data_IF_520094351099
#
_entry.id   IF_520094351099
#
_cell.length_a   1.000
_cell.length_b   1.000
_cell.length_c   1.000
_cell.angle_alpha   90.00
_cell.angle_beta   90.00
_cell.angle_gamma   90.00
#
_symmetry.space_group_name_H-M   'P 1'
#
loop_
_entity.id
_entity.type
_entity.pdbx_description
1 polymer ?
#
# COMPACT_ATOMS: atom_id res chain seq x y z
N UNK A 1 68.26 -24.13 -59.85
CA UNK A 1 66.49 -23.29 -60.31
C UNK A 1 65.58 -24.61 -59.46
N UNK A 2 65.24 -24.00 -58.12
CA UNK A 2 63.76 -24.26 -57.62
C UNK A 2 63.39 -24.12 -56.19
N UNK A 3 62.88 -23.24 -55.99
CA UNK A 3 62.75 -22.71 -54.73
C UNK A 3 61.07 -22.53 -54.73
N UNK A 4 60.52 -23.85 -53.84
CA UNK A 4 59.03 -24.38 -53.26
C UNK A 4 58.57 -23.21 -52.63
N UNK A 5 57.76 -22.00 -53.02
CA UNK A 5 56.66 -21.53 -51.99
C UNK A 5 55.85 -22.05 -52.36
N UNK A 6 55.73 -22.44 -50.54
CA UNK A 6 53.80 -22.74 -50.16
C UNK A 6 53.71 -21.29 -49.69
N UNK A 7 52.45 -20.96 -50.24
CA UNK A 7 51.61 -20.02 -49.95
C UNK A 7 50.32 -20.91 -48.91
N UNK A 8 50.92 -20.52 -47.77
CA UNK A 8 49.57 -21.12 -46.77
C UNK A 8 48.79 -19.72 -46.50
N UNK A 9 47.68 -20.17 -47.67
CA UNK A 9 46.19 -18.93 -47.56
C UNK A 9 45.45 -19.50 -46.55
N UNK A 10 45.77 -18.67 -45.01
CA UNK A 10 45.28 -18.81 -43.50
C UNK A 10 43.52 -18.33 -43.89
N UNK A 11 42.60 -18.70 -44.49
CA UNK A 11 41.07 -18.64 -44.27
C UNK A 11 40.91 -18.17 -42.66
N UNK A 12 40.91 -16.73 -42.58
CA UNK A 12 40.29 -15.97 -41.37
C UNK A 12 39.03 -15.74 -41.57
N UNK A 13 38.58 -17.09 -40.88
CA UNK A 13 36.91 -17.39 -41.06
C UNK A 13 36.74 -15.57 -39.84
N UNK A 14 36.40 -14.60 -39.82
CA UNK A 14 35.52 -14.07 -39.76
C UNK A 14 34.02 -14.09 -38.62
N UNK A 15 34.09 -14.90 -38.35
CA UNK A 15 33.14 -15.37 -36.69
C UNK A 15 32.40 -14.11 -36.73
N UNK A 16 31.54 -13.52 -36.41
CA UNK A 16 31.13 -12.06 -35.54
C UNK A 16 31.31 -12.41 -34.38
N UNK A 17 31.82 -11.20 -33.58
CA UNK A 17 32.22 -12.09 -32.16
C UNK A 17 31.37 -11.57 -31.10
N UNK A 18 30.88 -12.16 -30.29
CA UNK A 18 29.55 -11.95 -29.40
C UNK A 18 29.46 -10.90 -28.86
N UNK A 19 30.42 -10.02 -28.98
CA UNK A 19 30.22 -8.32 -28.90
C UNK A 19 29.50 -7.79 -29.92
N UNK A 20 30.27 -7.99 -31.15
CA UNK A 20 29.20 -7.34 -32.23
C UNK A 20 28.07 -7.83 -32.19
N UNK A 21 27.60 -9.42 -32.03
CA UNK A 21 26.01 -9.60 -32.15
C UNK A 21 25.40 -8.55 -30.89
N UNK A 22 25.81 -8.68 -30.07
CA UNK A 22 25.39 -7.56 -28.53
C UNK A 22 24.91 -6.23 -29.09
N UNK A 23 25.92 -5.98 -29.71
CA UNK A 23 25.73 -4.34 -29.87
C UNK A 23 24.85 -4.06 -30.76
N UNK A 24 24.63 -5.13 -32.07
CA UNK A 24 23.71 -4.90 -32.74
C UNK A 24 22.19 -5.28 -32.30
N UNK A 25 22.22 -6.26 -31.29
CA UNK A 25 20.74 -6.41 -30.57
C UNK A 25 20.02 -5.18 -29.74
N UNK A 26 21.53 -4.69 -28.90
CA UNK A 26 20.75 -3.43 -28.51
C UNK A 26 20.26 -2.06 -29.26
N UNK A 27 20.72 -1.74 -30.70
CA UNK A 27 20.06 -0.76 -31.33
C UNK A 27 19.37 -1.63 -31.31
N UNK A 28 19.11 -2.74 -32.16
CA UNK A 28 17.58 -2.67 -32.89
C UNK A 28 16.62 -3.08 -31.53
N UNK A 29 16.89 -3.32 -30.09
CA UNK A 29 16.17 -2.99 -29.00
C UNK A 29 15.82 -1.46 -29.11
N UNK A 30 16.78 -0.41 -29.12
CA UNK A 30 16.79 1.24 -28.90
C UNK A 30 15.69 1.58 -30.26
N UNK A 31 16.05 0.86 -31.27
CA UNK A 31 15.04 1.60 -32.09
C UNK A 31 13.46 1.06 -32.01
N UNK A 32 13.29 -0.47 -31.64
CA UNK A 32 11.59 -1.03 -31.21
C UNK A 32 10.84 -0.18 -30.26
N UNK A 33 11.81 0.33 -28.93
CA UNK A 33 11.22 0.91 -27.64
C UNK A 33 11.47 2.71 -27.91
N UNK A 34 11.72 3.25 -28.98
CA UNK A 34 11.56 4.38 -29.49
C UNK A 34 10.08 4.70 -30.64
N UNK A 35 9.95 3.58 -31.32
CA UNK A 35 8.25 3.11 -32.13
C UNK A 35 7.65 2.78 -31.19
N UNK A 36 7.60 2.74 -29.80
CA UNK A 36 6.47 2.04 -28.64
C UNK A 36 6.76 0.50 -28.95
N UNK A 37 7.17 -0.12 -29.46
CA UNK A 37 7.61 -1.80 -29.66
C UNK A 37 7.74 -2.16 -28.31
N UNK A 38 7.35 -1.89 -27.22
CA UNK A 38 8.60 -2.17 -25.90
C UNK A 38 8.53 -3.86 -26.11
N UNK A 39 7.22 -4.48 -26.15
CA UNK A 39 7.74 -6.24 -26.40
C UNK A 39 9.02 -6.41 -27.22
N UNK A 40 8.90 -6.03 -28.76
CA UNK A 40 10.10 -6.67 -29.12
C UNK A 40 11.52 -6.03 -28.74
N UNK A 41 11.62 -4.56 -27.81
CA UNK A 41 12.69 -4.23 -27.46
C UNK A 41 12.81 -4.71 -26.17
N UNK A 42 12.22 -5.08 -25.39
CA UNK A 42 12.47 -6.25 -24.34
C UNK A 42 12.96 -7.81 -24.81
N UNK A 43 12.67 -8.44 -26.08
CA UNK A 43 12.86 -9.74 -26.30
C UNK A 43 14.18 -9.39 -27.19
N UNK A 44 15.11 -8.27 -27.70
CA UNK A 44 15.95 -7.54 -28.11
C UNK A 44 17.19 -7.58 -26.95
N UNK A 45 16.59 -6.77 -25.71
CA UNK A 45 17.73 -6.78 -24.78
C UNK A 45 18.00 -7.53 -24.08
N UNK A 46 16.97 -8.89 -23.56
CA UNK A 46 17.33 -9.94 -23.46
C UNK A 46 18.48 -10.93 -23.44
N UNK A 47 18.44 -11.00 -25.20
CA UNK A 47 18.73 -11.88 -25.81
C UNK A 47 20.22 -10.54 -25.88
N UNK A 48 20.65 -9.77 -25.98
CA UNK A 48 21.88 -8.84 -26.07
C UNK A 48 22.46 -8.81 -24.55
N UNK A 49 21.70 -9.25 -23.34
CA UNK A 49 22.37 -9.55 -22.27
C UNK A 49 22.63 -10.83 -21.65
N UNK A 50 22.14 -12.10 -22.33
CA UNK A 50 22.45 -13.39 -22.95
C UNK A 50 23.86 -13.80 -23.54
N UNK A 51 24.23 -12.64 -24.62
CA UNK A 51 25.72 -12.21 -25.47
C UNK A 51 26.31 -11.69 -24.40
N UNK A 52 26.14 -10.51 -24.29
CA UNK A 52 27.03 -9.76 -22.62
C UNK A 52 26.24 -9.00 -22.06
N UNK A 53 26.21 -9.33 -20.80
CA UNK A 53 25.32 -8.79 -19.72
C UNK A 53 25.87 -7.09 -19.36
N UNK A 54 25.30 -6.22 -19.13
CA UNK A 54 25.76 -4.96 -18.35
C UNK A 54 24.59 -3.82 -17.85
N UNK A 55 25.17 -3.43 -17.36
CA UNK A 55 23.95 -2.39 -16.18
C UNK A 55 22.73 -1.62 -17.09
N UNK A 56 23.82 -1.09 -17.99
CA UNK A 56 23.22 0.08 -19.29
C UNK A 56 22.21 -0.54 -20.17
N UNK A 57 22.18 -2.52 -20.15
CA UNK A 57 21.42 -3.06 -20.76
C UNK A 57 19.67 -3.59 -19.89
N UNK A 58 20.21 -3.68 -19.02
CA UNK A 58 19.70 -4.06 -17.87
C UNK A 58 18.71 -2.80 -17.35
N UNK A 59 18.94 -1.51 -17.34
CA UNK A 59 18.28 -0.53 -17.16
C UNK A 59 17.39 -0.02 -18.57
N UNK A 60 17.92 -0.32 -19.76
CA UNK A 60 16.99 -0.37 -20.90
C UNK A 60 15.64 -1.57 -20.89
N UNK A 61 16.29 -2.76 -20.24
CA UNK A 61 15.64 -3.73 -20.07
C UNK A 61 14.35 -3.35 -19.34
N UNK A 62 14.84 -2.94 -18.17
CA UNK A 62 13.65 -1.86 -17.25
C UNK A 62 12.49 -1.02 -17.32
N UNK A 63 13.07 -0.22 -18.39
CA UNK A 63 12.53 1.18 -19.13
C UNK A 63 11.53 0.02 -20.14
N UNK A 64 11.67 -0.75 -20.96
CA UNK A 64 10.73 -1.51 -21.84
C UNK A 64 9.72 -2.20 -20.73
N UNK A 65 10.32 -2.90 -19.48
CA UNK A 65 9.32 -3.69 -18.77
C UNK A 65 8.25 -2.41 -18.08
N UNK A 66 8.64 -1.59 -18.00
CA UNK A 66 8.06 -0.19 -17.42
C UNK A 66 6.60 0.12 -18.06
N UNK A 67 7.03 0.62 -19.48
CA UNK A 67 6.13 0.71 -20.96
C UNK A 67 5.03 -0.21 -21.13
N UNK A 68 5.54 -1.47 -20.55
CA UNK A 68 4.57 -2.63 -20.69
C UNK A 68 3.82 -2.99 -19.31
N UNK A 69 3.78 -2.12 -17.95
CA UNK A 69 3.01 -1.81 -16.81
C UNK A 69 3.69 -2.81 -15.99
N UNK A 70 4.75 -3.75 -16.59
CA UNK A 70 5.33 -4.69 -15.62
C UNK A 70 6.12 -4.78 -14.82
N UNK A 71 5.43 -3.67 -13.34
CA UNK A 71 6.25 -2.47 -12.57
C UNK A 71 7.56 -3.24 -11.76
N UNK A 72 6.90 -4.93 -11.20
CA UNK A 72 7.76 -5.27 -10.26
C UNK A 72 9.00 -6.19 -10.98
N UNK A 73 9.19 -6.36 -12.30
CA UNK A 73 9.82 -6.53 -12.97
C UNK A 73 10.86 -5.46 -13.31
N UNK A 74 10.30 -4.48 -13.79
CA UNK A 74 10.98 -3.08 -14.16
C UNK A 74 11.69 -2.85 -13.14
N UNK A 75 11.46 -2.53 -11.62
CA UNK A 75 11.72 -2.26 -10.41
C UNK A 75 12.90 -3.36 -10.13
N UNK A 76 13.15 -4.53 -9.86
CA UNK A 76 14.13 -5.39 -10.12
C UNK A 76 15.33 -5.45 -11.05
N UNK A 77 15.37 -4.80 -12.10
CA UNK A 77 16.19 -4.54 -13.25
C UNK A 77 16.47 -3.16 -12.85
N UNK A 78 16.01 -1.94 -12.36
CA UNK A 78 16.28 -0.91 -12.08
C UNK A 78 17.20 -0.63 -11.06
N UNK A 79 16.76 -1.77 -9.67
CA UNK A 79 17.72 -1.47 -9.18
C UNK A 79 18.72 -2.37 -8.95
N UNK A 80 18.93 -3.46 -9.83
CA UNK A 80 20.03 -3.85 -9.98
C UNK A 80 21.15 -3.35 -10.96
N UNK A 81 20.81 -2.81 -11.92
CA UNK A 81 21.46 -1.99 -12.61
C UNK A 81 22.35 -0.69 -12.04
N UNK A 82 21.41 -0.41 -11.21
CA UNK A 82 22.14 1.48 -10.16
C UNK A 82 23.67 1.18 -9.91
N UNK A 83 24.18 -0.60 -9.60
CA UNK A 83 25.47 -0.58 -9.22
C UNK A 83 26.51 -1.02 -10.05
N UNK A 84 26.23 -0.72 -11.71
CA UNK A 84 27.19 -1.10 -12.57
C UNK A 84 27.18 0.67 -13.46
N UNK A 85 26.20 1.37 -13.61
CA UNK A 85 26.01 2.72 -14.30
C UNK A 85 27.13 3.61 -13.85
N UNK A 86 27.44 4.60 -14.82
CA UNK A 86 27.75 6.09 -14.57
C UNK A 86 27.06 6.79 -13.50
N UNK A 87 27.49 7.84 -12.84
CA UNK A 87 26.34 9.09 -12.17
C UNK A 87 25.06 9.02 -12.32
N UNK A 88 25.21 10.00 -14.04
CA UNK A 88 24.19 10.42 -14.33
C UNK A 88 22.98 8.71 -14.96
N UNK A 89 23.44 8.27 -15.57
CA UNK A 89 22.84 6.90 -15.70
C UNK A 89 22.03 6.61 -14.33
N UNK A 90 22.95 6.32 -13.27
CA UNK A 90 22.21 5.85 -12.24
C UNK A 90 21.43 6.83 -11.48
N UNK A 91 21.30 7.88 -11.53
CA UNK A 91 20.53 8.93 -11.05
C UNK A 91 19.12 8.43 -11.76
N UNK A 92 19.29 8.13 -12.96
CA UNK A 92 18.06 8.10 -14.06
C UNK A 92 17.09 6.57 -13.60
N UNK A 93 18.19 5.77 -13.42
CA UNK A 93 18.13 4.49 -12.89
C UNK A 93 17.53 4.32 -11.57
N UNK A 94 17.55 5.21 -10.34
CA UNK A 94 17.02 5.74 -9.66
C UNK A 94 15.84 6.43 -9.24
N UNK A 95 15.67 7.01 -10.32
CA UNK A 95 14.24 8.21 -11.00
C UNK A 95 13.71 7.19 -10.77
N UNK A 96 13.80 5.59 -12.07
CA UNK A 96 12.87 5.19 -12.86
C UNK A 96 12.29 3.72 -11.70
N UNK A 97 13.47 3.78 -10.80
CA UNK A 97 13.21 2.76 -9.24
C UNK A 97 12.40 3.14 -9.01
N UNK A 98 12.46 4.54 -8.46
CA UNK A 98 11.37 5.06 -7.73
C UNK A 98 10.03 5.10 -8.36
N UNK A 99 9.58 5.32 -9.72
CA UNK A 99 8.81 5.95 -10.76
C UNK A 99 7.83 3.85 -10.63
N UNK A 100 8.80 3.24 -10.08
CA UNK A 100 8.54 1.36 -10.85
C UNK A 100 7.76 1.11 -9.36
N UNK A 101 8.46 1.29 -7.92
CA UNK A 101 7.94 1.99 -6.64
C UNK A 101 6.87 2.26 -6.45
N UNK A 102 6.37 3.43 -6.80
CA UNK A 102 5.40 4.28 -6.75
C UNK A 102 4.05 3.47 -7.45
N UNK A 103 4.05 3.38 -8.27
CA UNK A 103 3.20 2.37 -9.21
C UNK A 103 2.46 1.04 -8.23
N UNK A 104 3.77 0.22 -7.74
CA UNK A 104 3.08 -0.56 -6.38
C UNK A 104 2.85 -0.38 -5.55
N UNK A 105 2.85 0.86 -5.05
CA UNK A 105 2.43 1.42 -3.74
C UNK A 105 3.86 1.08 -2.99
N UNK A 106 4.89 0.72 -3.46
CA UNK A 106 6.01 0.67 -2.12
C UNK A 106 6.30 1.75 -1.77
N UNK A 107 5.89 2.46 -1.10
CA UNK A 107 6.06 4.44 -0.87
C UNK A 107 7.21 4.46 -0.30
N UNK A 108 7.50 3.65 0.79
CA UNK A 108 8.99 3.54 1.38
C UNK A 108 9.82 3.65 0.56
N UNK A 109 10.32 2.63 -0.66
CA UNK A 109 11.22 2.15 -1.71
C UNK A 109 11.11 3.74 -2.67
N UNK A 110 10.40 3.93 -2.78
CA UNK A 110 10.08 5.01 -4.02
C UNK A 110 10.93 6.03 -3.19
N UNK A 111 10.22 6.47 -1.74
CA UNK A 111 10.85 7.65 -1.29
C UNK A 111 12.66 7.67 -1.25
N UNK A 112 12.91 6.50 -0.95
CA UNK A 112 14.58 6.35 -0.95
C UNK A 112 14.87 6.50 -2.28
N UNK A 113 14.65 5.82 -3.28
CA UNK A 113 15.11 5.92 -4.66
C UNK A 113 14.86 7.22 -5.21
N UNK A 114 14.12 8.04 -4.96
CA UNK A 114 14.35 9.29 -5.22
C UNK A 114 15.47 10.25 -4.51
N UNK A 115 15.25 10.24 -3.20
CA UNK A 115 16.51 10.70 -2.41
C UNK A 115 17.56 10.32 -2.74
N UNK A 116 17.84 9.13 -3.62
CA UNK A 116 19.15 8.55 -3.67
C UNK A 116 19.49 9.24 -5.18
N UNK A 117 18.54 9.97 -6.65
CA UNK A 117 18.58 10.24 -7.09
C UNK A 117 19.07 11.56 -7.42
N UNK A 118 18.63 12.16 -6.22
CA UNK A 118 18.71 13.84 -5.89
C UNK A 118 20.15 13.71 -5.07
N UNK A 119 20.59 12.99 -4.64
CA UNK A 119 22.10 12.99 -4.06
C UNK A 119 22.59 13.24 -5.12
N UNK A 120 22.92 12.68 -6.55
CA UNK A 120 23.62 12.96 -7.61
C UNK A 120 22.97 13.80 -8.48
N UNK A 121 21.67 14.29 -8.57
CA UNK A 121 20.79 15.33 -9.66
C UNK A 121 20.27 15.95 -8.48
N UNK A 122 21.21 17.06 -7.91
CA UNK A 122 20.57 17.89 -6.73
C UNK A 122 19.87 19.05 -7.00
N UNK A 123 19.38 19.44 -8.36
CA UNK A 123 18.76 20.33 -9.28
C UNK A 123 17.35 19.47 -9.57
N UNK A 124 17.04 18.66 -9.73
CA UNK A 124 16.05 17.92 -10.52
C UNK A 124 14.98 18.01 -10.34
N UNK A 125 14.16 19.13 -11.01
CA UNK A 125 12.88 19.79 -10.33
C UNK A 125 11.65 18.25 -10.46
N UNK A 126 11.80 17.35 -11.36
CA UNK A 126 10.91 16.45 -11.43
C UNK A 126 11.04 15.28 -10.44
N UNK A 127 12.09 14.75 -10.05
CA UNK A 127 12.51 13.99 -8.98
C UNK A 127 12.12 14.38 -7.54
N UNK A 128 12.23 16.09 -7.54
CA UNK A 128 11.38 16.39 -6.25
C UNK A 128 10.15 16.49 -6.55
N UNK A 129 9.38 16.62 -7.15
CA UNK A 129 8.17 16.66 -7.76
C UNK A 129 7.70 15.25 -7.11
N UNK A 130 8.01 14.47 -7.98
CA UNK A 130 7.65 12.95 -7.59
C UNK A 130 7.91 12.33 -6.27
N UNK A 131 8.85 13.10 -5.87
CA UNK A 131 9.35 12.56 -4.31
C UNK A 131 8.26 13.26 -2.89
N UNK A 132 7.73 14.29 -3.26
CA UNK A 132 6.76 15.20 -2.52
C UNK A 132 5.61 14.21 -2.83
N UNK A 133 5.62 13.69 -4.42
CA UNK A 133 4.19 13.02 -4.07
C UNK A 133 4.08 11.58 -3.82
N UNK A 134 4.82 11.00 -3.36
CA UNK A 134 4.94 9.61 -3.38
C UNK A 134 5.20 9.90 -1.14
N UNK A 135 5.45 10.84 -0.77
CA UNK A 135 5.47 11.08 0.63
C UNK A 135 4.09 11.48 0.82
N UNK A 136 3.04 12.23 0.16
CA UNK A 136 1.66 12.31 0.29
C UNK A 136 1.40 11.12 0.29
N UNK A 137 1.35 10.56 -0.97
CA UNK A 137 0.67 9.18 -0.96
C UNK A 137 0.88 8.38 0.44
N UNK A 138 2.33 7.79 1.10
CA UNK A 138 2.82 7.51 2.16
C UNK A 138 1.63 7.50 3.35
N UNK A 139 1.39 9.03 3.39
CA UNK A 139 0.76 9.83 4.18
C UNK A 139 -0.54 9.52 4.25
N UNK A 140 -1.34 9.66 2.94
CA UNK A 140 -2.80 8.99 2.85
C UNK A 140 -2.91 7.48 3.31
N UNK A 141 -2.16 6.73 3.01
CA UNK A 141 -2.63 4.93 3.09
C UNK A 141 -1.95 5.37 4.79
N UNK A 142 -0.55 5.78 5.23
CA UNK A 142 -0.77 5.67 7.02
C UNK A 142 -2.71 6.11 7.37
N UNK A 143 -3.15 7.59 7.18
CA UNK A 143 -4.31 7.58 7.74
C UNK A 143 -5.41 6.96 7.16
N UNK A 144 -5.49 6.41 5.66
CA UNK A 144 -6.32 5.19 5.65
C UNK A 144 -6.18 3.82 6.72
N UNK A 145 -5.22 3.52 6.91
CA UNK A 145 -4.43 2.42 8.04
C UNK A 145 -5.18 2.37 9.05
N UNK A 146 -5.30 3.68 10.02
CA UNK A 146 -5.47 3.95 11.39
C UNK A 146 -7.14 4.34 11.04
N UNK A 147 -7.48 4.73 10.10
CA UNK A 147 -8.89 5.18 10.22
C UNK A 147 -9.68 3.53 10.20
N UNK A 148 -9.22 2.78 9.26
CA UNK A 148 -9.63 0.98 9.34
C UNK A 148 -9.53 0.69 10.80
N UNK A 149 -7.62 1.13 11.45
CA UNK A 149 -8.49 0.25 13.38
C UNK A 149 -8.80 0.98 13.79
N UNK A 150 -9.08 2.28 13.67
CA UNK A 150 -10.50 2.58 14.23
C UNK A 150 -11.75 2.30 14.02
N UNK A 151 -12.28 2.31 12.92
CA UNK A 151 -13.22 1.30 12.90
C UNK A 151 -13.47 0.08 13.22
N UNK A 152 -12.35 -0.92 12.55
CA UNK A 152 -12.77 -2.05 13.77
C UNK A 152 -13.04 -2.06 14.99
N UNK A 153 -11.95 -1.47 15.58
CA UNK A 153 -12.55 -1.40 17.46
C UNK A 153 -13.63 -0.62 17.55
N UNK A 154 -13.98 0.17 16.96
CA UNK A 154 -15.48 0.97 17.55
C UNK A 154 -16.51 -0.26 16.98
N UNK A 155 -15.78 -1.18 16.13
CA UNK A 155 -17.36 -2.23 15.73
C UNK A 155 -17.03 -3.51 16.83
N UNK A 156 -15.81 -4.03 17.27
CA UNK A 156 -15.57 -4.55 18.25
C UNK A 156 -16.28 -4.66 19.53
N UNK A 157 -16.44 -3.17 19.84
CA UNK A 157 -16.93 -2.29 21.28
C UNK A 157 -18.62 -2.51 20.75
N UNK A 158 -19.24 -2.15 19.76
CA UNK A 158 -20.37 -2.36 19.34
C UNK A 158 -20.66 -3.61 19.59
N UNK A 159 -20.38 -4.86 19.39
CA UNK A 159 -20.41 -6.50 19.45
C UNK A 159 -20.22 -6.53 20.79
N UNK A 160 -19.53 -5.96 21.59
CA UNK A 160 -19.32 -6.24 23.03
C UNK A 160 -20.46 -5.66 23.60
N UNK A 161 -20.40 -4.53 23.17
CA UNK A 161 -22.41 -4.28 24.29
C UNK A 161 -23.37 -4.46 23.78
N UNK A 162 -23.42 -4.98 22.74
CA UNK A 162 -24.89 -5.56 22.35
C UNK A 162 -24.81 -7.12 22.92
N UNK A 163 -23.61 -7.80 22.89
CA UNK A 163 -23.53 -9.19 23.73
C UNK A 163 -24.33 -9.13 25.35
N UNK A 164 -23.59 -7.75 25.90
CA UNK A 164 -23.71 -7.16 26.98
C UNK A 164 -25.27 -7.56 27.09
N UNK A 165 -25.83 -6.53 26.72
CA UNK A 165 -27.30 -6.27 26.92
C UNK A 165 -27.83 -7.42 26.25
N UNK A 166 -27.70 -8.47 25.70
CA UNK A 166 -28.50 -9.57 25.55
C UNK A 166 -28.58 -10.77 26.55
N UNK A 167 -27.31 -10.38 27.09
CA UNK A 167 -26.94 -11.68 28.67
C UNK A 167 -28.12 -11.08 29.86
N UNK A 168 -27.89 -9.22 29.83
CA UNK A 168 -28.28 -8.87 30.87
C UNK A 168 -29.73 -9.00 30.80
N UNK A 169 -30.65 -9.11 29.48
CA UNK A 169 -32.02 -9.36 29.24
C UNK A 169 -32.49 -10.83 29.27
N UNK A 170 -31.30 -11.72 29.36
CA UNK A 170 -32.08 -12.91 29.30
C UNK A 170 -31.88 -13.54 31.02
N UNK A 171 -30.87 -12.61 31.96
CA UNK A 171 -30.89 -12.75 33.50
C UNK A 171 -32.14 -11.38 34.01
N UNK A 172 -32.49 -10.64 33.24
CA UNK A 172 -33.46 -10.21 34.17
C UNK A 172 -35.15 -11.21 33.53
N UNK A 173 -35.22 -11.79 32.56
CA UNK A 173 -35.70 -12.76 32.29
C UNK A 173 -36.15 -14.07 33.49
N UNK A 174 -34.86 -14.55 33.10
CA UNK A 174 -34.73 -15.77 34.72
C UNK A 174 -35.08 -15.48 35.73
N UNK A 175 -34.77 -14.22 36.13
CA UNK A 175 -35.18 -13.50 37.58
C UNK A 175 -37.01 -13.42 37.63
N UNK A 176 -37.73 -12.99 36.62
CA UNK A 176 -38.89 -12.63 36.32
C UNK A 176 -39.31 -14.14 36.72
N UNK A 177 -38.80 -15.39 35.73
CA UNK A 177 -39.61 -16.07 36.19
C UNK A 177 -39.66 -16.66 37.35
N UNK A 178 -38.25 -16.74 37.82
CA UNK A 178 -38.36 -17.36 39.17
C UNK A 178 -39.28 -16.66 40.44
N UNK A 179 -39.38 -15.62 40.07
CA UNK A 179 -40.49 -14.48 40.77
C UNK A 179 -41.60 -15.16 40.57
N UNK A 180 -42.52 -15.04 39.83
CA UNK A 180 -43.69 -15.83 39.17
C UNK A 180 -43.50 -17.17 40.13
N UNK A 181 -43.01 -18.07 39.67
CA UNK A 181 -42.82 -19.47 40.48
C UNK A 181 -42.71 -19.23 41.85
N UNK A 182 -41.77 -18.43 42.52
CA UNK A 182 -42.29 -17.93 44.24
C UNK A 182 -43.82 -17.82 44.80
N UNK A 183 -44.23 -16.23 43.90
CA UNK A 183 -45.72 -16.46 43.57
C UNK A 183 -46.85 -17.33 43.62
N UNK A 184 -46.30 -18.14 42.41
CA UNK A 184 -47.43 -19.24 42.44
C UNK A 184 -47.19 -20.40 43.18
N UNK A 185 -45.99 -20.39 43.87
CA UNK A 185 -45.76 -21.31 45.37
C UNK A 185 -46.80 -20.83 46.66
N UNK A 186 -46.81 -19.41 46.57
CA UNK A 186 -47.09 -18.76 47.76
C UNK A 186 -48.70 -18.64 47.61
N UNK A 187 -49.17 -18.73 46.19
CA UNK A 187 -50.64 -19.05 46.25
C UNK A 187 -51.15 -20.52 46.69
N UNK A 188 -50.64 -21.71 46.03
CA UNK A 188 -50.72 -22.56 46.23
C UNK A 188 -51.21 -22.55 47.98
N UNK A 189 -49.90 -22.44 48.23
CA UNK A 189 -49.57 -22.22 50.14
C UNK A 189 -51.00 -21.77 50.54
N UNK A 190 -51.10 -20.51 50.34
CA UNK A 190 -52.14 -19.81 51.34
C UNK A 190 -53.70 -20.94 50.66
N UNK A 191 -54.04 -21.18 49.43
CA UNK A 191 -55.28 -21.79 48.38
C UNK A 191 -54.75 -23.53 49.67
N UNK A 192 -53.99 -23.63 50.17
CA UNK A 192 -54.53 -25.23 50.99
C UNK A 192 -54.66 -24.71 52.51
N UNK A 193 -54.04 -23.28 52.91
CA UNK A 193 -54.22 -23.18 54.21
C UNK A 193 -56.07 -22.53 54.06
N UNK A 194 -56.26 -21.71 53.11
CA UNK A 194 -57.57 -21.68 52.87
C UNK A 194 -58.65 -22.82 52.59
N UNK A 195 -57.95 -23.63 52.14
CA UNK A 195 -58.73 -25.21 52.08
C UNK A 195 -59.53 -25.75 53.66
N UNK A 196 -58.05 -25.42 54.29
CA UNK A 196 -58.05 -25.80 55.82
C UNK A 196 -59.35 -24.78 56.78
N UNK A 197 -59.54 -23.64 56.18
CA UNK A 197 -60.38 -22.95 56.54
C UNK A 197 -61.58 -22.69 55.67
N UNK A 198 -61.81 -23.59 54.64
CA UNK A 198 -63.29 -23.19 53.64
C UNK A 198 -63.56 -24.60 54.06
N UNK A 199 -63.87 -25.27 54.83
CA UNK A 199 -64.59 -26.16 55.27
C UNK A 199 -65.52 -25.50 56.17
N UNK A 200 -65.44 -24.26 56.68
CA UNK A 200 -66.33 -23.44 57.34
C UNK A 200 -67.13 -22.31 56.39
N UNK A 201 -66.86 -22.09 55.38
CA UNK A 201 -68.18 -21.26 54.53
C UNK A 201 -67.62 -21.38 52.93
N UNK A 202 -68.95 -21.07 51.95
CA UNK A 202 -68.77 -21.04 50.40
C UNK A 202 -69.31 -19.85 49.76
N UNK A 203 -69.17 -19.10 49.30
CA UNK A 203 -69.59 -17.87 48.44
C UNK A 203 -68.86 -16.81 47.92
N UNK A 204 -69.45 -16.83 46.59
CA UNK A 204 -69.02 -15.64 45.14
C UNK A 204 -67.64 -14.99 45.38
N UNK A 205 -67.59 -14.09 44.20
CA UNK A 205 -68.28 -13.70 43.03
C UNK A 205 -66.89 -13.13 42.23
N UNK A 206 -66.66 -13.04 41.04
CA UNK A 206 -66.67 -11.94 39.70
C UNK A 206 -65.24 -11.38 39.28
N UNK A 207 -64.99 -11.93 38.10
CA UNK A 207 -64.83 -10.21 37.24
C UNK A 207 -63.21 -9.93 36.79
N UNK A 208 -62.26 -9.62 35.90
CA UNK A 208 -62.30 -8.81 35.20
C UNK A 208 -60.96 -8.71 34.25
N UNK A 209 -60.86 -8.03 32.92
CA UNK A 209 -59.48 -7.94 32.28
C UNK A 209 -58.40 -7.23 31.85
N UNK A 210 -57.44 -7.51 31.43
CA UNK A 210 -56.98 -6.49 30.63
C UNK A 210 -55.63 -7.33 29.38
N UNK A 211 -56.12 -6.09 28.26
CA UNK A 211 -55.42 -6.61 26.83
C UNK A 211 -54.05 -5.24 26.81
N UNK A 212 -53.02 -5.72 26.20
CA UNK A 212 -52.24 -4.27 25.98
C UNK A 212 -51.94 -4.41 24.53
N UNK A 213 -51.23 -3.04 23.85
CA UNK A 213 -51.06 -3.14 22.57
C UNK A 213 -49.55 -2.30 23.07
N UNK A 214 -49.12 -3.16 21.96
CA UNK A 214 -46.93 -1.84 22.14
C UNK A 214 -47.15 -1.74 20.55
N UNK A 215 -46.55 -0.25 20.34
CA UNK A 215 -46.18 0.57 18.92
C UNK A 215 -44.21 0.62 19.46
N UNK A 216 -43.81 0.57 18.25
CA UNK A 216 -41.94 0.23 17.83
C UNK A 216 -41.89 0.90 16.94
N UNK A 217 -41.23 2.09 16.79
CA UNK A 217 -40.42 2.70 15.21
C UNK A 217 -39.15 3.02 16.03
N UNK A 218 -38.65 2.54 14.87
CA UNK A 218 -36.67 2.28 14.92
C UNK A 218 -36.29 3.46 13.41
N UNK A 219 -35.57 4.35 13.42
CA UNK A 219 -34.99 4.82 12.72
C UNK A 219 -33.58 4.89 12.74
N UNK A 220 -33.15 4.80 11.92
CA UNK A 220 -31.88 5.70 11.37
C UNK A 220 -30.26 5.29 10.99
N UNK A 221 -29.52 5.61 10.28
CA UNK A 221 -28.09 5.34 10.60
C UNK A 221 -27.20 4.83 8.78
N UNK A 222 -27.28 6.82 8.38
CA UNK A 222 -26.23 7.02 7.20
C UNK A 222 -24.63 7.25 7.73
N UNK A 223 -23.87 6.69 7.15
CA UNK A 223 -22.49 6.52 7.32
C UNK A 223 -21.86 8.07 6.78
N UNK A 224 -21.16 8.54 7.47
CA UNK A 224 -20.46 9.95 7.44
C UNK A 224 -19.05 10.21 6.67
N UNK A 225 -18.85 10.37 5.72
CA UNK A 225 -17.66 10.20 4.81
C UNK A 225 -16.75 11.58 5.40
N UNK A 226 -15.38 11.28 5.37
CA UNK A 226 -14.67 12.61 5.73
C UNK A 226 -14.48 13.52 5.30
N UNK A 227 -14.42 14.82 6.03
CA UNK A 227 -14.57 16.18 5.69
C UNK A 227 -13.30 16.21 4.75
N UNK A 228 -13.69 17.23 3.76
CA UNK A 228 -12.83 17.87 2.93
C UNK A 228 -11.57 19.04 3.61
N UNK A 229 -12.25 19.34 4.89
CA UNK A 229 -11.53 20.00 5.63
C UNK A 229 -9.78 19.18 6.15
N UNK A 230 -10.17 17.93 6.34
CA UNK A 230 -9.14 17.51 6.91
C UNK A 230 -7.77 16.96 5.39
N UNK A 231 -8.56 16.56 4.66
CA UNK A 231 -7.77 16.49 3.20
C UNK A 231 -6.57 17.96 3.12
N UNK A 232 -7.55 19.41 3.66
CA UNK A 232 -7.14 20.94 3.43
C UNK A 232 -5.85 20.88 4.66
N UNK A 233 -5.89 20.00 5.52
CA UNK A 233 -4.84 20.15 6.25
C UNK A 233 -3.87 19.51 6.32
N UNK A 234 -4.04 18.31 5.28
CA UNK A 234 -2.82 17.34 5.34
C UNK A 234 -2.28 18.22 3.85
N UNK A 235 -2.95 18.83 3.11
CA UNK A 235 -1.76 19.76 2.46
C UNK A 235 -0.92 21.13 2.69
N UNK A 236 -1.29 21.87 4.00
CA UNK A 236 -0.74 22.57 4.27
C UNK A 236 0.62 22.05 5.23
N UNK A 237 0.64 20.75 6.01
CA UNK A 237 1.54 19.85 6.34
C UNK A 237 2.50 19.46 5.53
N UNK A 238 2.05 18.98 4.13
CA UNK A 238 2.87 18.86 3.54
C UNK A 238 3.75 20.21 2.24
N UNK A 239 2.87 21.09 2.50
CA UNK A 239 3.67 22.31 1.86
C UNK A 239 4.79 22.92 3.07
N UNK A 240 4.35 23.00 4.54
CA UNK A 240 5.37 22.81 4.99
C UNK A 240 6.89 21.94 5.59
N UNK A 241 6.83 20.48 5.47
CA UNK A 241 7.40 20.01 5.26
C UNK A 241 8.20 19.83 4.02
N UNK A 242 7.90 20.08 2.30
CA UNK A 242 8.54 20.56 1.00
C UNK A 242 9.86 21.90 1.95
N UNK A 243 9.29 22.82 2.18
CA UNK A 243 9.91 23.80 2.65
C UNK A 243 10.86 23.52 3.29
N UNK A 244 10.70 22.55 4.78
CA UNK A 244 11.88 22.29 5.26
C UNK A 244 12.93 21.17 5.16
N UNK A 245 12.71 20.12 4.10
CA UNK A 245 13.73 19.35 3.39
C UNK A 245 14.17 20.51 2.41
N UNK A 246 13.70 21.41 1.77
CA UNK A 246 14.06 22.77 0.75
C UNK A 246 15.42 23.32 1.60
N UNK A 247 14.83 23.86 2.98
CA UNK A 247 15.96 24.21 4.11
C UNK A 247 17.17 23.53 4.16
N UNK A 248 16.96 22.19 4.68
CA UNK A 248 17.97 21.59 4.88
C UNK A 248 18.64 21.25 3.63
N UNK A 249 18.15 21.03 2.85
CA UNK A 249 19.04 20.80 0.98
C UNK A 249 20.00 22.36 0.95
N UNK A 250 19.28 23.29 1.38
CA UNK A 250 20.53 24.41 1.22
C UNK A 250 21.28 24.97 2.41
N UNK A 251 20.96 24.16 3.54
CA UNK A 251 21.84 24.31 4.58
C UNK A 251 23.06 23.26 4.55
N UNK A 252 22.87 22.46 3.40
CA UNK A 252 23.69 21.56 3.25
C UNK A 252 25.11 21.91 2.40
N UNK A 253 24.13 22.85 1.03
CA UNK A 253 25.25 23.38 0.32
C UNK A 253 25.89 24.44 0.81
N UNK A 254 25.74 25.55 1.69
CA UNK A 254 26.37 26.31 2.29
C UNK A 254 27.02 26.70 3.52
N UNK A 255 27.05 24.44 3.26
CA UNK A 255 28.66 23.84 4.43
C UNK A 255 29.42 23.93 3.75
N UNK A 256 29.32 23.81 1.87
CA UNK A 256 30.75 23.68 1.11
C UNK A 256 31.55 24.78 1.21
N UNK A 257 32.30 24.58 2.42
CA UNK A 257 33.36 26.00 1.68
C UNK A 257 34.30 25.86 1.16
N UNK A 258 33.85 27.10 0.46
CA UNK A 258 35.00 27.28 -0.86
C UNK A 258 36.35 26.51 -0.17
N UNK A 259 36.88 26.27 -1.54
CA UNK A 259 38.25 25.89 -1.36
C UNK A 259 39.38 26.74 -1.69
N UNK A 260 40.25 27.27 0.43
CA UNK A 260 41.19 27.97 0.45
C UNK A 260 42.23 27.46 -0.91
N UNK A 261 42.51 28.38 -2.06
CA UNK A 261 43.63 28.56 -2.68
C UNK A 261 44.45 28.17 -2.25
N UNK A 262 45.29 27.11 -1.85
CA UNK A 262 46.75 27.18 -1.55
C UNK A 262 47.47 26.96 -2.55
N UNK A 263 47.60 27.79 -3.16
CA UNK A 263 48.68 28.11 -4.51
C UNK A 263 48.89 29.54 -5.18
#
# INVERSE_FOLDING_TARGET
MRYLIFAILSIFSLSPTPAQSAHKLKKEAQEAFKEGNYKIAEEKYRLANEQKSDAATDYNLGNSLFNQERYEEAYNYFLEASGGLSDEEKANSLYNEGNAALKLQKYDESIEAYKKALAINQDDKEIRQNLSYAIMQKKIQQMQDQMKDQFDQQQEQREQQEQQQQQNQSQQSQDQQKQEKQQQQQQQENQDQNQEKQQQNSGEENQDQKDNQNDGSEQNGEKQDLSKEEALKLLDIIESEEQKVQEKLRKIDGNKKKPEKDW
#
